data_IF_885328176696
#
_entry.id   IF_885328176696
#
_cell.length_a   1.000
_cell.length_b   1.000
_cell.length_c   1.000
_cell.angle_alpha   90.00
_cell.angle_beta   90.00
_cell.angle_gamma   90.00
#
_symmetry.space_group_name_H-M   'P 1'
#
loop_
_entity.id
_entity.type
_entity.pdbx_description
1 polymer ?
#
# COMPACT_ATOMS: atom_id res chain seq x y z
N UNK A 1 -45.19 18.29 29.05
CA UNK A 1 -44.09 17.69 28.37
C UNK A 1 -43.37 18.37 27.50
N UNK A 2 -43.73 19.57 27.00
CA UNK A 2 -43.04 20.32 26.62
C UNK A 2 -41.65 21.35 27.30
N UNK A 3 -42.37 21.66 28.16
CA UNK A 3 -41.45 22.22 29.15
C UNK A 3 -40.05 21.19 29.96
N UNK A 4 -40.47 20.20 29.99
CA UNK A 4 -39.75 18.86 30.48
C UNK A 4 -38.28 18.32 29.22
N UNK A 5 -39.09 18.17 28.45
CA UNK A 5 -37.88 18.23 27.26
C UNK A 5 -37.07 19.32 26.88
N UNK A 6 -37.22 20.47 27.22
CA UNK A 6 -36.46 21.40 27.19
C UNK A 6 -35.51 21.82 28.76
N UNK A 7 -35.76 21.77 29.39
CA UNK A 7 -35.02 21.55 30.72
C UNK A 7 -33.88 20.54 30.65
N UNK A 8 -34.43 19.13 29.70
CA UNK A 8 -33.00 18.06 29.73
C UNK A 8 -32.12 18.18 28.71
N UNK A 9 -32.67 18.95 27.51
CA UNK A 9 -31.69 19.13 26.41
C UNK A 9 -31.13 20.80 26.95
N UNK A 10 -31.37 21.42 27.81
CA UNK A 10 -30.70 22.09 28.64
C UNK A 10 -29.53 21.65 29.93
N UNK A 11 -29.72 21.02 30.43
CA UNK A 11 -29.08 20.32 31.20
C UNK A 11 -27.97 19.39 29.94
N UNK A 12 -28.63 18.59 29.27
CA UNK A 12 -27.28 17.79 28.10
C UNK A 12 -26.27 18.89 27.29
N UNK A 13 -26.87 20.12 27.32
CA UNK A 13 -25.73 21.17 26.40
C UNK A 13 -24.71 21.41 27.66
N UNK A 14 -25.78 21.84 28.75
CA UNK A 14 -24.08 21.98 29.69
C UNK A 14 -23.08 21.33 30.17
N UNK A 15 -23.32 19.64 30.00
CA UNK A 15 -22.72 18.62 30.30
C UNK A 15 -21.91 18.89 29.34
N UNK A 16 -22.51 18.67 27.97
CA UNK A 16 -21.25 19.19 26.64
C UNK A 16 -20.36 19.97 26.82
N UNK A 17 -20.89 21.03 27.26
CA UNK A 17 -20.01 22.39 27.46
C UNK A 17 -18.68 22.02 28.70
N UNK A 18 -18.79 21.29 29.59
CA UNK A 18 -18.28 21.28 30.73
C UNK A 18 -17.40 19.95 30.33
N UNK A 19 -17.47 18.93 29.57
CA UNK A 19 -16.86 17.88 29.27
C UNK A 19 -15.94 18.70 28.27
N UNK A 20 -16.19 19.43 27.19
CA UNK A 20 -15.55 20.14 25.92
C UNK A 20 -14.61 20.95 26.67
N UNK A 21 -14.84 21.49 27.96
CA UNK A 21 -14.07 22.80 29.09
C UNK A 21 -12.72 21.68 29.41
N UNK A 22 -13.27 20.18 30.36
CA UNK A 22 -12.37 19.32 30.70
C UNK A 22 -11.05 18.97 29.38
N UNK A 23 -11.58 19.01 28.61
CA UNK A 23 -10.96 18.15 27.19
C UNK A 23 -9.78 19.46 26.93
N UNK A 24 -10.40 20.62 26.74
CA UNK A 24 -9.27 21.84 26.18
C UNK A 24 -8.46 22.02 27.72
N UNK A 25 -8.61 21.94 28.35
CA UNK A 25 -8.10 21.89 30.48
C UNK A 25 -6.80 20.86 29.79
N UNK A 26 -7.06 19.58 29.79
CA UNK A 26 -6.17 18.72 29.15
C UNK A 26 -5.60 19.12 28.32
N UNK A 27 -5.66 19.71 27.42
CA UNK A 27 -4.67 19.91 26.13
C UNK A 27 -4.27 21.22 26.47
N UNK A 28 -4.51 21.99 27.29
CA UNK A 28 -4.10 22.95 27.87
C UNK A 28 -2.61 22.81 28.93
N UNK A 29 -2.78 21.79 29.50
CA UNK A 29 -2.15 21.38 31.06
C UNK A 29 -1.06 20.53 30.52
N UNK A 30 -1.29 19.73 29.20
CA UNK A 30 -0.04 19.12 28.32
C UNK A 30 0.89 20.32 27.88
N UNK A 31 0.79 21.13 27.87
CA UNK A 31 0.95 22.19 26.70
C UNK A 31 2.06 23.48 28.24
N UNK A 32 1.53 23.12 29.36
CA UNK A 32 2.28 23.98 30.33
C UNK A 32 2.64 23.59 31.73
N UNK A 33 3.75 22.76 31.83
CA UNK A 33 4.38 22.60 32.59
C UNK A 33 5.93 22.31 31.93
N UNK A 34 6.77 23.34 31.17
CA UNK A 34 8.05 22.91 31.08
C UNK A 34 8.51 24.59 30.56
N UNK A 35 9.43 25.40 32.23
CA UNK A 35 10.01 26.66 31.39
C UNK A 35 10.66 27.11 30.28
N UNK A 36 10.57 27.33 29.36
CA UNK A 36 11.67 27.81 28.53
C UNK A 36 12.01 26.80 27.54
N UNK A 37 11.48 26.96 26.25
CA UNK A 37 12.22 26.33 25.22
C UNK A 37 10.72 25.50 24.01
N UNK A 38 11.81 26.39 23.27
CA UNK A 38 11.44 25.67 21.62
C UNK A 38 9.90 24.72 21.78
N UNK A 39 9.31 25.09 20.90
CA UNK A 39 7.89 24.72 19.88
C UNK A 39 8.30 23.47 19.80
N UNK A 40 8.01 22.22 20.81
CA UNK A 40 8.56 20.59 19.91
C UNK A 40 7.58 20.36 18.98
N UNK A 41 7.83 20.66 17.28
CA UNK A 41 6.96 20.07 16.88
C UNK A 41 7.04 18.48 16.70
N UNK A 42 6.32 17.81 17.17
CA UNK A 42 6.77 15.91 17.62
C UNK A 42 6.95 15.68 15.99
N UNK A 43 8.45 15.34 16.11
CA UNK A 43 8.88 15.23 14.54
C UNK A 43 8.21 13.37 14.61
N UNK A 44 7.54 13.38 13.16
CA UNK A 44 7.45 12.05 13.02
C UNK A 44 8.48 10.80 13.04
N UNK A 45 8.39 9.62 13.20
CA UNK A 45 9.55 8.53 13.21
C UNK A 45 10.02 8.24 12.10
N UNK A 46 10.42 7.91 11.96
CA UNK A 46 11.44 7.60 10.37
C UNK A 46 10.37 6.86 10.04
N UNK A 47 9.55 6.32 10.76
CA UNK A 47 8.61 4.57 10.19
C UNK A 47 7.71 5.12 9.73
N UNK A 48 6.96 6.48 10.25
CA UNK A 48 5.96 7.56 9.43
C UNK A 48 6.23 8.17 8.33
N UNK A 49 7.25 8.32 8.45
CA UNK A 49 7.84 9.63 7.15
C UNK A 49 7.94 8.46 6.14
N UNK A 50 8.10 6.87 6.23
CA UNK A 50 8.43 5.76 4.99
C UNK A 50 7.36 5.38 4.50
N UNK A 51 6.18 5.19 5.69
CA UNK A 51 4.94 4.68 5.62
C UNK A 51 3.83 5.84 4.39
N UNK A 52 4.11 7.23 5.08
CA UNK A 52 3.86 8.63 4.05
C UNK A 52 3.69 8.36 2.51
N UNK A 53 5.57 8.03 2.64
CA UNK A 53 6.04 8.51 1.44
C UNK A 53 5.44 7.06 0.50
N UNK A 54 5.62 5.84 0.92
CA UNK A 54 4.89 4.76 0.33
C UNK A 54 3.70 4.77 -0.04
N UNK A 55 2.76 5.34 0.50
CA UNK A 55 1.41 5.99 -0.02
C UNK A 55 1.40 6.69 -1.27
N UNK A 56 2.19 8.06 -0.85
CA UNK A 56 2.41 8.74 -2.17
C UNK A 56 2.65 8.22 -3.45
N UNK A 57 3.47 7.08 -3.05
CA UNK A 57 4.55 6.50 -4.44
C UNK A 57 3.36 5.15 -4.90
N UNK A 58 2.15 4.68 -4.24
CA UNK A 58 1.55 3.89 -4.77
C UNK A 58 1.29 4.09 -5.99
N UNK A 59 0.40 4.92 -6.57
CA UNK A 59 0.59 5.31 -7.83
C UNK A 59 1.08 5.16 -8.96
N UNK A 60 2.63 5.43 -8.98
CA UNK A 60 3.79 4.92 -9.77
C UNK A 60 3.91 3.62 -9.42
N UNK A 61 3.69 3.10 -8.75
CA UNK A 61 3.95 1.50 -8.54
C UNK A 61 3.03 0.26 -9.33
N UNK A 62 1.89 1.32 -9.44
CA UNK A 62 0.34 0.34 -9.98
C UNK A 62 0.41 1.48 -11.52
N UNK A 63 1.17 2.65 -11.87
CA UNK A 63 1.59 2.22 -13.15
C UNK A 63 2.71 1.71 -13.93
N UNK A 64 3.64 1.30 -13.24
CA UNK A 64 4.51 0.60 -13.23
C UNK A 64 4.70 -0.94 -13.78
N UNK A 65 3.62 -1.48 -13.06
CA UNK A 65 3.12 -2.91 -12.54
C UNK A 65 1.98 -2.54 -14.03
N UNK A 66 0.99 -2.09 -14.29
CA UNK A 66 0.22 -1.90 -15.47
C UNK A 66 1.08 -1.73 -17.28
N UNK A 67 2.47 -0.99 -16.85
CA UNK A 67 3.13 -1.01 -17.97
C UNK A 67 3.60 -2.57 -18.39
N UNK A 68 4.54 -3.29 -17.02
CA UNK A 68 4.99 -4.16 -17.56
C UNK A 68 4.01 -5.63 -17.70
N UNK A 69 2.62 -5.21 -17.31
CA UNK A 69 1.24 -6.46 -17.61
C UNK A 69 1.36 -5.68 -19.02
N UNK A 70 1.38 -6.70 -20.41
CA UNK A 70 1.04 -6.23 -21.19
C UNK A 70 0.13 -7.36 -22.36
N UNK A 71 -0.24 -8.34 -20.98
CA UNK A 71 -1.11 -9.09 -21.63
C UNK A 71 -2.64 -8.94 -20.46
N UNK A 72 -2.65 -7.99 -19.85
CA UNK A 72 -3.87 -6.88 -19.32
C UNK A 72 -4.37 -8.49 -17.97
N UNK A 73 -3.34 -9.32 -17.46
CA UNK A 73 -3.33 -10.10 -16.41
C UNK A 73 -3.98 -9.58 -14.93
N UNK A 74 -3.39 -8.12 -14.81
CA UNK A 74 -3.72 -7.50 -13.19
C UNK A 74 -5.48 -7.08 -13.66
N UNK A 75 -6.13 -7.57 -12.56
CA UNK A 75 -7.14 -6.97 -11.89
C UNK A 75 -7.60 -6.74 -10.72
N UNK A 76 -6.68 -7.04 -10.12
CA UNK A 76 -6.71 -6.55 -8.12
C UNK A 76 -5.52 -6.18 -7.99
N UNK A 77 -4.83 -4.84 -7.47
CA UNK A 77 -3.71 -4.98 -7.05
C UNK A 77 -3.72 -4.89 -5.20
N UNK A 78 -3.23 -5.28 -4.43
CA UNK A 78 -2.95 -5.24 -2.78
C UNK A 78 -1.79 -4.90 -2.34
N UNK A 79 -1.48 -3.56 -1.83
CA UNK A 79 -0.27 -3.00 -1.05
C UNK A 79 -0.89 -3.86 0.22
N UNK A 80 0.73 -4.30 0.82
CA UNK A 80 0.63 -4.80 2.63
C UNK A 80 0.81 -3.08 3.09
N UNK A 81 0.74 -3.42 3.96
CA UNK A 81 0.36 -2.25 4.87
C UNK A 81 1.40 -1.52 5.59
N UNK A 82 2.49 -2.95 6.08
CA UNK A 82 3.32 -2.69 6.36
C UNK A 82 4.54 -2.23 5.30
N UNK A 83 6.25 -1.18 5.74
CA UNK A 83 6.66 -0.97 5.10
C UNK A 83 8.14 -1.04 5.79
N UNK A 84 9.51 -1.77 4.98
CA UNK A 84 10.69 -1.88 5.08
C UNK A 84 11.58 -1.20 5.12
N UNK A 85 11.96 -0.22 5.89
CA UNK A 85 13.34 0.94 5.99
C UNK A 85 15.14 0.05 5.72
N UNK A 86 15.34 -0.27 4.35
CA UNK A 86 16.64 -0.93 4.24
C UNK A 86 18.40 0.07 5.11
N UNK A 87 19.32 0.05 5.57
CA UNK A 87 20.02 0.33 6.21
C UNK A 87 20.54 1.08 5.33
N UNK A 88 20.65 1.27 4.09
CA UNK A 88 20.92 2.11 3.18
C UNK A 88 19.72 3.19 3.05
N UNK A 89 18.32 3.08 3.48
CA UNK A 89 17.52 4.26 3.28
C UNK A 89 16.77 3.88 2.25
N UNK A 90 16.68 2.62 1.50
CA UNK A 90 15.27 2.82 0.32
C UNK A 90 13.85 2.12 1.55
N UNK A 91 13.04 2.31 0.73
CA UNK A 91 11.88 2.03 1.67
C UNK A 91 11.22 0.97 0.51
N UNK A 92 10.91 -0.65 1.21
CA UNK A 92 10.66 -1.13 0.13
C UNK A 92 9.05 -1.23 0.45
N UNK A 93 7.77 -1.20 -0.53
CA UNK A 93 6.63 -1.62 -0.78
C UNK A 93 6.41 -2.65 -1.52
N UNK A 94 5.60 -3.54 -0.65
CA UNK A 94 5.37 -5.00 -1.00
C UNK A 94 3.70 -5.32 -1.07
N UNK A 95 3.59 -5.81 -2.39
CA UNK A 95 2.41 -6.20 -2.78
C UNK A 95 1.67 -7.52 -3.21
N UNK A 96 0.53 -7.83 -3.51
CA UNK A 96 0.43 -8.72 -4.70
C UNK A 96 -0.69 -8.90 -5.73
N UNK A 97 -1.07 -9.39 -6.33
CA UNK A 97 -1.73 -9.21 -7.38
C UNK A 97 -3.53 -10.28 -7.76
N UNK A 98 -4.27 -10.24 -8.12
CA UNK A 98 -5.17 -10.87 -8.08
C UNK A 98 -5.52 -11.94 -6.90
N UNK A 99 -5.73 -11.17 -5.81
CA UNK A 99 -5.92 -11.67 -4.20
C UNK A 99 -5.15 -13.31 -4.03
N UNK A 100 -3.84 -12.96 -4.64
CA UNK A 100 -2.68 -14.45 -4.49
C UNK A 100 -1.71 -14.23 -4.22
N UNK A 101 -1.81 -13.68 -2.57
CA UNK A 101 -0.27 -13.34 -2.32
C UNK A 101 0.99 -14.68 -2.25
N UNK A 102 0.67 -15.81 -1.99
CA UNK A 102 1.75 -16.75 -2.24
C UNK A 102 2.07 -17.49 -3.86
N UNK A 103 1.33 -16.87 -4.74
CA UNK A 103 1.84 -16.55 -6.48
C UNK A 103 2.09 -15.21 -6.58
N UNK A 104 1.26 -14.63 -6.81
CA UNK A 104 1.31 -13.27 -7.58
C UNK A 104 2.09 -11.96 -6.33
N UNK A 105 3.06 -12.19 -6.01
CA UNK A 105 3.52 -11.19 -4.91
C UNK A 105 4.93 -9.98 -5.80
N UNK A 106 4.79 -9.24 -5.44
CA UNK A 106 5.39 -7.62 -5.80
C UNK A 106 6.55 -7.35 -4.63
N UNK A 107 7.60 -6.92 -4.93
CA UNK A 107 8.16 -5.51 -3.85
C UNK A 107 9.01 -4.58 -5.28
N UNK A 108 8.41 -3.23 -4.18
CA UNK A 108 9.06 -1.92 -4.97
C UNK A 108 9.76 -1.47 -4.19
N UNK A 109 11.22 -1.22 -4.59
CA UNK A 109 12.00 -0.28 -3.88
C UNK A 109 12.30 1.20 -4.56
N UNK A 110 11.97 1.80 -3.20
CA UNK A 110 11.76 3.33 -3.67
C UNK A 110 12.93 3.84 -2.95
N UNK A 111 13.67 4.80 -3.87
CA UNK A 111 14.53 5.62 -3.40
C UNK A 111 14.28 7.42 -2.61
N UNK A 112 13.88 7.32 -1.40
CA UNK A 112 13.61 8.27 -0.33
C UNK A 112 14.23 9.80 -0.53
N UNK A 113 14.87 9.84 -1.62
CA UNK A 113 15.15 11.09 -2.10
C UNK A 113 14.60 11.46 -3.42
N UNK A 114 15.12 10.82 -4.41
CA UNK A 114 14.50 10.82 -5.26
C UNK A 114 13.12 11.11 -6.23
N UNK A 115 12.03 10.03 -5.39
CA UNK A 115 10.61 9.70 -5.23
C UNK A 115 10.38 8.94 -6.54
N UNK A 116 11.48 7.90 -6.80
CA UNK A 116 11.44 7.11 -7.94
C UNK A 116 11.39 5.87 -7.35
N UNK A 117 10.89 4.89 -7.88
CA UNK A 117 11.09 3.23 -7.86
C UNK A 117 12.41 2.88 -8.03
N UNK A 118 13.35 2.69 -7.93
CA UNK A 118 14.87 2.21 -8.14
C UNK A 118 15.03 0.54 -8.60
N UNK A 119 14.05 0.06 -8.42
CA UNK A 119 13.28 -1.49 -8.55
C UNK A 119 12.49 -2.15 -7.96
N UNK A 120 11.94 -2.53 -9.08
CA UNK A 120 10.36 -3.41 -8.67
C UNK A 120 10.99 -5.25 -8.94
N UNK A 121 10.39 -6.02 -8.16
CA UNK A 121 10.87 -7.77 -8.40
C UNK A 121 9.45 -8.27 -8.27
N UNK A 122 9.33 -9.38 -8.87
CA UNK A 122 8.39 -10.05 -8.98
C UNK A 122 8.56 -11.71 -8.67
N UNK A 123 7.38 -12.17 -8.14
CA UNK A 123 7.64 -13.86 -7.98
C UNK A 123 7.67 -14.33 -9.32
N UNK A 124 8.23 -15.97 -9.58
CA UNK A 124 8.49 -16.14 -10.46
C UNK A 124 7.19 -16.32 -11.58
N UNK A 125 5.88 -16.64 -10.80
CA UNK A 125 4.59 -16.65 -11.30
C UNK A 125 4.17 -15.51 -11.88
N UNK A 126 4.17 -14.81 -11.36
CA UNK A 126 3.76 -13.48 -12.40
C UNK A 126 4.76 -12.96 -13.36
N UNK A 127 6.21 -13.08 -13.30
CA UNK A 127 6.96 -12.59 -14.19
C UNK A 127 6.85 -13.13 -14.93
N UNK A 128 6.36 -14.55 -15.10
CA UNK A 128 6.03 -15.71 -16.28
C UNK A 128 4.47 -14.94 -16.98
N UNK A 129 3.49 -14.13 -15.85
CA UNK A 129 2.11 -13.49 -16.82
C UNK A 129 3.07 -12.13 -17.25
N UNK A 130 3.90 -11.50 -17.50
CA UNK A 130 4.36 -10.12 -18.06
C UNK A 130 4.97 -10.47 -19.17
N UNK A 131 5.92 -11.73 -19.46
CA UNK A 131 6.75 -12.15 -19.96
C UNK A 131 6.53 -12.10 -21.87
N UNK A 132 6.86 -11.47 -22.59
CA UNK A 132 6.63 -11.23 -23.53
C UNK A 132 7.48 -12.47 -24.48
N UNK A 133 6.75 -13.37 -25.11
CA UNK A 133 7.07 -14.48 -25.42
C UNK A 133 7.57 -14.13 -26.91
N UNK A 134 7.05 -12.87 -27.94
CA UNK A 134 7.31 -12.73 -28.88
C UNK A 134 9.15 -12.35 -28.97
N UNK A 135 9.87 -12.19 -27.92
CA UNK A 135 11.18 -11.58 -27.93
C UNK A 135 11.97 -13.02 -27.96
N UNK A 136 11.40 -14.60 -27.74
CA UNK A 136 11.96 -15.78 -27.84
C UNK A 136 11.71 -16.49 -29.10
N UNK A 137 12.92 -17.40 -28.89
CA UNK A 137 12.51 -18.65 -30.37
C UNK A 137 11.14 -19.58 -29.71
N UNK A 138 10.19 -19.68 -30.92
CA UNK A 138 8.92 -20.22 -30.62
C UNK A 138 9.07 -21.68 -29.41
N UNK A 139 9.85 -22.50 -29.54
CA UNK A 139 10.51 -23.62 -28.91
C UNK A 139 10.38 -23.01 -27.80
N UNK A 140 11.29 -22.25 -27.05
CA UNK A 140 11.26 -21.88 -25.78
C UNK A 140 9.63 -21.71 -24.87
N UNK A 141 9.06 -20.86 -25.29
CA UNK A 141 7.76 -20.82 -25.27
C UNK A 141 6.78 -22.28 -25.12
N UNK A 142 7.08 -22.89 -25.96
CA UNK A 142 6.58 -24.36 -26.07
C UNK A 142 7.22 -25.73 -24.74
N UNK A 143 8.44 -25.31 -24.70
CA UNK A 143 9.15 -25.36 -23.83
C UNK A 143 8.71 -25.62 -22.23
N UNK A 144 8.50 -24.42 -21.97
CA UNK A 144 7.72 -23.88 -21.15
C UNK A 144 6.96 -24.56 -20.61
N UNK A 145 5.13 -23.98 -21.71
CA UNK A 145 4.08 -24.63 -21.90
C UNK A 145 4.13 -26.33 -21.54
N UNK A 146 5.34 -27.08 -22.06
CA UNK A 146 5.06 -28.45 -21.77
C UNK A 146 5.78 -28.93 -20.49
N UNK A 147 6.42 -28.21 -19.54
CA UNK A 147 7.01 -28.13 -18.26
C UNK A 147 5.89 -27.95 -17.16
N UNK A 148 4.80 -27.02 -17.41
CA UNK A 148 3.58 -27.00 -17.21
C UNK A 148 2.41 -28.47 -17.02
N UNK A 149 2.03 -28.64 -15.82
CA UNK A 149 0.90 -29.82 -15.85
C UNK A 149 -0.15 -29.26 -16.64
N UNK A 150 -1.21 -30.18 -16.96
CA UNK A 150 -2.00 -29.45 -18.18
C UNK A 150 -3.52 -28.33 -17.50
N UNK A 151 -3.53 -28.95 -15.73
CA UNK A 151 -4.50 -27.78 -15.42
C UNK A 151 -3.31 -26.56 -15.44
N UNK A 152 -2.31 -26.12 -15.07
CA UNK A 152 -1.51 -25.19 -14.90
C UNK A 152 -1.03 -24.46 -16.26
N UNK A 153 -0.99 -25.39 -17.54
CA UNK A 153 -1.46 -25.05 -18.79
C UNK A 153 -2.24 -24.39 -19.22
N UNK A 154 -3.79 -24.71 -18.51
CA UNK A 154 -5.04 -24.17 -19.49
C UNK A 154 -4.98 -22.85 -18.58
N UNK A 155 -4.84 -22.81 -17.28
CA UNK A 155 -4.68 -21.47 -16.48
C UNK A 155 -3.82 -20.33 -16.95
N UNK A 156 -2.73 -20.92 -17.23
CA UNK A 156 -1.92 -19.83 -17.66
C UNK A 156 -2.04 -18.99 -19.39
N UNK A 157 -2.59 -20.26 -19.79
CA UNK A 157 -2.94 -19.42 -21.67
C UNK A 157 -3.93 -18.91 -21.49
N UNK A 158 -5.12 -19.14 -20.65
CA UNK A 158 -5.98 -18.54 -19.99
C UNK A 158 -5.87 -16.96 -19.17
N UNK A 159 -4.65 -16.54 -18.54
CA UNK A 159 -4.33 -15.84 -17.95
C UNK A 159 -3.53 -14.78 -18.78
N UNK A 160 -2.95 -15.18 -19.93
CA UNK A 160 -1.80 -14.60 -20.39
C UNK A 160 -3.41 -13.80 -22.33
N UNK A 161 -4.22 -14.30 -21.91
CA UNK A 161 -5.08 -13.90 -23.28
C UNK A 161 -5.38 -15.09 -24.28
N UNK A 162 -4.70 -16.01 -24.18
CA UNK A 162 -4.70 -17.02 -25.31
C UNK A 162 -5.36 -18.50 -24.87
N UNK A 163 -5.69 -19.32 -26.10
CA UNK A 163 -6.63 -20.00 -25.66
C UNK A 163 -5.67 -21.39 -26.33
N UNK A 164 -5.31 -22.33 -26.09
CA UNK A 164 -5.04 -23.71 -26.43
C UNK A 164 -5.84 -24.47 -28.10
#
# INVERSE_FOLDING_TARGET
>A
MKNTLKIVFILFTIVIILVGALILQQVKEKKSSDSGGKSTVQEKSDQEKAEEFAEKMKPKIEERLHEEDIHNFIKTITFKKNVSISPMGYVTVDGYINNEPDKYHFSASLIYKSNEIGSMSHSPDLSDRFENWDDFDPQVKEDFLNSLSKKEREQYLKDIGEKE
#
